data_IF_056823789060
#
_entry.id   IF_056823789060
#
_cell.length_a   1.000
_cell.length_b   1.000
_cell.length_c   1.000
_cell.angle_alpha   90.00
_cell.angle_beta   90.00
_cell.angle_gamma   90.00
#
_symmetry.space_group_name_H-M   'P 1'
#
loop_
_entity.id
_entity.type
_entity.pdbx_description
1 polymer ?
#
# COMPACT_ATOMS: atom_id res chain seq x y z
N UNK A 1 13.72 -0.76 -16.29
CA UNK A 1 13.59 -0.62 -14.95
C UNK A 1 14.62 -1.32 -14.56
N UNK A 2 15.71 -0.57 -13.80
CA UNK A 2 16.93 -0.09 -12.67
C UNK A 2 15.51 -0.97 -11.66
N UNK A 3 16.22 -1.71 -10.67
CA UNK A 3 15.84 -2.57 -9.30
C UNK A 3 14.88 -1.72 -8.84
N UNK A 4 15.63 -0.42 -8.21
CA UNK A 4 15.23 0.31 -7.36
C UNK A 4 14.03 0.82 -7.83
N UNK A 5 13.61 1.30 -9.18
CA UNK A 5 12.26 1.22 -9.41
C UNK A 5 11.06 0.33 -9.66
N UNK A 6 11.60 -1.05 -10.21
CA UNK A 6 11.17 -1.72 -10.32
C UNK A 6 10.24 -2.31 -8.62
N UNK A 7 11.19 -2.43 -7.40
CA UNK A 7 10.81 -2.72 -6.32
C UNK A 7 9.99 -1.53 -5.87
N UNK A 8 10.02 -0.18 -6.09
CA UNK A 8 8.87 0.80 -6.05
C UNK A 8 7.60 0.21 -6.29
N UNK A 9 7.36 0.09 -7.50
CA UNK A 9 5.92 -0.62 -8.04
C UNK A 9 5.55 -1.90 -7.91
N UNK A 10 6.66 -2.45 -7.63
CA UNK A 10 6.21 -3.67 -6.94
C UNK A 10 6.23 -3.68 -5.96
N UNK A 11 6.27 -2.79 -4.47
CA UNK A 11 5.58 -2.65 -3.36
C UNK A 11 4.17 -2.08 -3.41
N UNK A 12 4.46 -1.27 -4.34
CA UNK A 12 2.91 -0.10 -4.74
C UNK A 12 1.86 -1.17 -4.95
N UNK A 13 2.18 -2.46 -5.61
CA UNK A 13 0.91 -3.32 -6.13
C UNK A 13 0.90 -4.07 -5.10
N UNK A 14 1.61 -4.68 -4.13
CA UNK A 14 1.53 -5.32 -3.25
C UNK A 14 0.34 -4.91 -2.00
N UNK A 15 0.96 -3.59 -1.95
CA UNK A 15 0.09 -2.67 -0.60
C UNK A 15 -1.53 -2.31 -1.42
N UNK A 16 -1.22 -2.01 -2.62
CA UNK A 16 -2.72 -2.04 -3.17
C UNK A 16 -3.21 -3.33 -3.26
N UNK A 17 -2.95 -4.81 -3.79
CA UNK A 17 -3.68 -5.63 -3.45
C UNK A 17 -3.76 -6.03 -1.58
N UNK A 18 -3.09 -5.23 -0.64
CA UNK A 18 -3.31 -5.59 0.49
C UNK A 18 -4.42 -4.78 1.60
N UNK A 19 -4.40 -3.55 1.06
CA UNK A 19 -5.21 -2.54 1.28
C UNK A 19 -6.73 -2.78 1.04
N UNK A 20 -6.93 -3.54 -0.10
CA UNK A 20 -7.99 -4.37 -1.19
C UNK A 20 -8.68 -5.43 0.11
N UNK A 21 -7.92 -6.17 0.33
CA UNK A 21 -8.23 -7.33 1.03
C UNK A 21 -8.53 -7.03 2.38
N UNK A 22 -8.17 -6.10 3.07
CA UNK A 22 -7.95 -5.79 4.69
C UNK A 22 -9.96 -5.42 4.55
N UNK A 23 -10.93 -4.96 3.71
CA UNK A 23 -11.65 -4.68 3.39
C UNK A 23 -12.57 -5.94 3.86
N UNK A 24 -12.48 -7.16 3.33
CA UNK A 24 -12.37 -8.31 3.75
C UNK A 24 -12.12 -8.71 4.80
N UNK A 25 -10.90 -8.30 5.29
CA UNK A 25 -10.67 -9.09 6.48
C UNK A 25 -11.26 -8.26 7.97
N UNK A 26 -11.72 -7.01 7.79
CA UNK A 26 -12.75 -5.96 8.38
C UNK A 26 -13.82 -6.67 8.22
N UNK A 27 -14.49 -7.46 7.59
CA UNK A 27 -16.04 -7.50 7.12
C UNK A 27 -15.75 -9.05 8.12
N UNK A 28 -14.95 -10.05 7.78
CA UNK A 28 -14.58 -11.28 8.36
C UNK A 28 -14.78 -11.31 9.69
N UNK A 29 -14.02 -10.03 10.21
CA UNK A 29 -13.96 -9.91 11.64
C UNK A 29 -15.19 -9.19 11.92
N UNK A 30 -16.20 -9.38 11.98
CA UNK A 30 -17.39 -8.57 12.65
C UNK A 30 -17.85 -9.51 13.80
N UNK A 31 -17.89 -8.62 15.24
CA UNK A 31 -18.27 -8.86 16.31
C UNK A 31 -17.28 -9.14 17.18
N UNK A 32 -15.65 -9.14 16.58
CA UNK A 32 -14.84 -8.57 17.28
C UNK A 32 -14.47 -7.61 17.35
N UNK A 33 -14.57 -6.33 17.86
CA UNK A 33 -14.43 -5.03 17.84
C UNK A 33 -12.92 -5.15 17.37
N UNK A 34 -11.88 -5.43 18.77
CA UNK A 34 -10.26 -5.61 18.45
C UNK A 34 -9.57 -5.81 17.30
N UNK A 35 -9.75 -7.04 16.79
CA UNK A 35 -9.65 -7.66 15.47
C UNK A 35 -10.01 -6.58 14.08
N UNK A 36 -11.54 -6.31 14.54
CA UNK A 36 -12.08 -5.03 13.08
C UNK A 36 -11.28 -3.71 13.21
N UNK A 37 -10.63 -3.28 14.43
CA UNK A 37 -9.65 -2.39 14.48
C UNK A 37 -8.32 -2.25 14.31
N UNK A 38 -7.77 -3.64 14.64
CA UNK A 38 -6.53 -3.75 13.92
C UNK A 38 -6.06 -3.77 12.68
N UNK A 39 -7.37 -4.52 11.78
CA UNK A 39 -7.38 -4.51 10.33
C UNK A 39 -7.71 -3.26 10.11
N UNK A 40 -8.54 -2.35 10.05
CA UNK A 40 -8.83 -0.94 9.94
C UNK A 40 -7.56 -0.17 10.23
N UNK A 41 -6.36 -0.27 11.23
CA UNK A 41 -5.19 0.57 11.29
C UNK A 41 -3.98 0.01 10.74
N UNK A 42 -3.81 -1.03 10.26
CA UNK A 42 -3.39 -1.84 9.41
C UNK A 42 -3.28 -1.17 7.90
N UNK A 43 -4.64 -0.79 7.69
CA UNK A 43 -5.21 -0.78 6.04
C UNK A 43 -4.95 0.79 6.00
N UNK A 44 -4.74 1.46 7.14
CA UNK A 44 -4.53 3.48 7.08
C UNK A 44 -2.97 3.59 7.27
N UNK A 45 -2.43 2.48 7.87
CA UNK A 45 -0.61 2.33 7.56
C UNK A 45 0.00 2.13 6.02
N UNK A 46 -0.88 1.31 5.42
CA UNK A 46 -0.45 0.46 3.87
C UNK A 46 -0.97 1.93 3.10
N UNK A 47 -2.26 2.89 3.50
CA UNK A 47 -2.77 3.42 2.63
C UNK A 47 -1.62 4.61 2.88
N UNK A 48 -0.97 5.61 3.94
CA UNK A 48 0.13 6.25 4.26
C UNK A 48 1.25 5.56 3.27
N UNK A 49 1.26 4.26 3.51
CA UNK A 49 2.53 3.88 2.77
C UNK A 49 2.42 4.11 1.26
N UNK A 50 1.16 3.57 0.57
CA UNK A 50 1.09 3.28 -0.77
C UNK A 50 1.06 5.02 -1.40
N UNK A 51 0.98 5.86 -0.53
CA UNK A 51 0.78 7.54 -0.70
C UNK A 51 2.56 7.52 -0.67
N UNK A 52 3.45 7.30 -0.41
CA UNK A 52 5.04 7.52 0.04
C UNK A 52 5.40 7.00 -1.18
N UNK A 53 4.98 6.02 -1.88
CA UNK A 53 5.43 5.30 -3.09
C UNK A 53 5.24 6.13 -4.42
N UNK A 54 3.87 5.75 -3.87
CA UNK A 54 3.49 6.63 -5.59
C UNK A 54 4.04 8.32 -5.57
N UNK A 55 4.18 9.06 -4.65
CA UNK A 55 5.16 10.88 -4.59
C UNK A 55 6.53 9.89 -5.36
N UNK A 56 7.48 8.89 -4.36
CA UNK A 56 8.62 8.47 -5.07
C UNK A 56 8.85 8.36 -6.52
N UNK A 57 7.47 7.75 -7.02
CA UNK A 57 7.57 7.06 -8.15
C UNK A 57 7.29 8.53 -9.23
N UNK A 58 6.26 9.29 -8.94
CA UNK A 58 6.37 10.33 -9.50
C UNK A 58 7.41 11.37 -9.80
N UNK A 59 8.35 11.75 -8.29
CA UNK A 59 9.64 12.37 -8.26
C UNK A 59 10.45 11.68 -9.03
N UNK A 60 10.88 10.17 -9.36
CA UNK A 60 11.51 9.48 -10.12
C UNK A 60 11.13 9.85 -11.69
N UNK A 61 9.67 9.53 -12.27
CA UNK A 61 9.49 10.07 -13.32
C UNK A 61 9.29 11.98 -13.71
N UNK A 62 9.35 12.71 -13.16
CA UNK A 62 9.67 13.92 -13.45
C UNK A 62 11.24 14.43 -13.53
N UNK A 63 12.11 13.57 -12.89
CA UNK A 63 13.52 13.65 -12.63
C UNK A 63 13.93 13.02 -13.97
N UNK A 64 13.56 12.23 -14.97
CA UNK A 64 13.56 11.39 -15.87
C UNK A 64 14.84 10.33 -15.56
N UNK A 65 14.38 9.82 -14.40
CA UNK A 65 14.85 9.21 -13.23
C UNK A 65 14.55 7.26 -13.24
N UNK A 66 13.22 7.12 -14.47
CA UNK A 66 11.93 6.07 -14.48
C UNK A 66 12.47 4.90 -15.49
N UNK A 67 14.02 4.52 -15.28
CA UNK A 67 14.34 3.56 -16.15
C UNK A 67 14.69 2.54 -16.07
#
# INVERSE_FOLDING_TARGET
MKNHNHDLIQQLSENADSIWRYEEYIKNAEGCQYCTGLWAKLKEMDMEAEKMLLEEIKRHVTENRFD
#
